data_IF_710469659489
#
_entry.id   IF_710469659489
#
_cell.length_a   1.000
_cell.length_b   1.000
_cell.length_c   1.000
_cell.angle_alpha   90.00
_cell.angle_beta   90.00
_cell.angle_gamma   90.00
#
_symmetry.space_group_name_H-M   'P 1'
#
loop_
_entity.id
_entity.type
_entity.pdbx_description
1 polymer ?
#
# COMPACT_ATOMS: atom_id res chain seq x y z
N UNK A 1 -67.04 -46.76 18.61
CA UNK A 1 -66.26 -45.91 19.63
C UNK A 1 -64.98 -45.47 19.27
N UNK A 2 -65.12 -43.90 19.24
CA UNK A 2 -64.70 -43.04 18.87
C UNK A 2 -63.30 -42.82 18.89
N UNK A 3 -62.32 -42.57 18.25
CA UNK A 3 -60.97 -42.55 18.20
C UNK A 3 -61.04 -40.74 17.85
N UNK A 4 -60.09 -40.30 18.61
CA UNK A 4 -59.83 -38.87 18.38
C UNK A 4 -58.99 -38.29 17.06
N UNK A 5 -58.98 -37.81 16.39
CA UNK A 5 -57.77 -36.91 15.06
C UNK A 5 -57.04 -36.55 15.76
N UNK A 6 -55.37 -36.95 16.07
CA UNK A 6 -54.40 -36.78 16.50
C UNK A 6 -54.57 -34.95 15.54
N UNK A 7 -54.67 -34.16 16.01
CA UNK A 7 -54.21 -32.12 15.65
C UNK A 7 -52.43 -32.92 15.93
N UNK A 8 -51.81 -33.14 14.61
CA UNK A 8 -50.13 -32.56 15.34
C UNK A 8 -49.46 -31.18 14.12
N UNK A 9 -49.01 -30.75 14.74
CA UNK A 9 -49.22 -29.04 14.32
C UNK A 9 -48.48 -28.38 13.15
N UNK A 10 -48.36 -27.40 12.99
CA UNK A 10 -48.12 -26.31 11.47
C UNK A 10 -46.33 -26.02 11.74
N UNK A 11 -45.35 -26.31 12.56
CA UNK A 11 -44.10 -25.68 12.89
C UNK A 11 -42.95 -26.95 11.99
N UNK A 12 -43.76 -27.88 11.17
CA UNK A 12 -42.13 -28.35 10.59
C UNK A 12 -42.31 -27.73 9.15
N UNK A 13 -42.79 -26.56 8.62
CA UNK A 13 -43.03 -25.67 7.23
C UNK A 13 -41.73 -24.73 7.41
N UNK A 14 -41.72 -24.42 8.57
CA UNK A 14 -40.86 -23.33 8.96
C UNK A 14 -39.19 -23.81 9.13
N UNK A 15 -38.64 -24.80 9.07
CA UNK A 15 -37.28 -25.29 9.45
C UNK A 15 -36.89 -24.99 7.71
N UNK A 16 -37.14 -25.42 6.75
CA UNK A 16 -36.80 -25.04 5.19
C UNK A 16 -36.28 -24.10 4.83
N UNK A 17 -36.12 -22.97 5.57
CA UNK A 17 -35.52 -21.84 5.35
C UNK A 17 -34.17 -21.76 6.72
N UNK A 18 -33.21 -22.70 6.13
CA UNK A 18 -31.91 -22.36 6.86
C UNK A 18 -31.70 -21.62 5.60
N UNK A 19 -31.53 -20.32 5.91
CA UNK A 19 -30.15 -19.48 5.07
C UNK A 19 -29.15 -19.71 4.56
N UNK A 20 -29.28 -20.34 3.65
CA UNK A 20 -27.73 -20.06 2.80
C UNK A 20 -27.91 -18.42 2.67
N UNK A 21 -27.03 -18.14 3.80
CA UNK A 21 -25.69 -16.84 3.58
C UNK A 21 -24.96 -17.34 2.80
N UNK A 22 -25.20 -16.62 0.96
CA UNK A 22 -24.10 -16.85 0.53
C UNK A 22 -23.31 -16.77 0.82
N UNK A 23 -22.04 -17.59 0.60
CA UNK A 23 -21.02 -17.32 0.97
C UNK A 23 -20.12 -15.99 0.03
N UNK A 24 -19.77 -14.82 0.98
CA UNK A 24 -19.62 -13.82 0.40
C UNK A 24 -19.09 -13.61 -1.08
N UNK A 25 -19.09 -14.37 -2.16
CA UNK A 25 -18.74 -14.06 -3.36
C UNK A 25 -17.33 -13.04 -3.20
N UNK A 26 -15.84 -13.20 -3.11
CA UNK A 26 -14.77 -12.51 -3.19
C UNK A 26 -15.10 -11.28 -4.58
N UNK A 27 -14.45 -10.14 -4.26
CA UNK A 27 -14.46 -9.61 -5.47
C UNK A 27 -13.41 -10.32 -6.68
N UNK A 28 -14.11 -10.47 -7.79
CA UNK A 28 -13.45 -10.57 -9.20
C UNK A 28 -13.02 -9.78 -10.34
N UNK A 29 -12.00 -9.70 -10.41
CA UNK A 29 -10.96 -8.99 -11.01
C UNK A 29 -11.02 -9.50 -12.34
N UNK A 30 -10.17 -8.81 -13.29
CA UNK A 30 -9.35 -9.24 -14.58
C UNK A 30 -8.15 -9.11 -14.09
N UNK A 31 -7.49 -10.76 -14.03
CA UNK A 31 -6.16 -10.55 -14.53
C UNK A 31 -5.31 -10.47 -15.75
N UNK A 32 -4.24 -9.11 -16.17
CA UNK A 32 -3.94 -9.17 -17.38
C UNK A 32 -2.04 -9.11 -17.03
N UNK A 33 -1.49 -10.53 -17.61
CA UNK A 33 -0.43 -9.41 -17.74
C UNK A 33 0.24 -9.17 -19.31
N UNK A 34 1.35 -8.68 -18.68
CA UNK A 34 2.42 -7.82 -20.00
C UNK A 34 1.99 -8.37 -21.37
N UNK A 35 1.81 -9.28 -21.23
CA UNK A 35 1.75 -10.00 -22.64
C UNK A 35 0.51 -10.22 -23.30
N UNK A 36 -0.23 -9.64 -22.93
CA UNK A 36 -2.28 -9.40 -23.36
C UNK A 36 -2.85 -10.63 -22.57
N UNK A 37 -2.64 -11.84 -22.01
CA UNK A 37 -3.14 -13.08 -21.62
C UNK A 37 -4.00 -12.46 -20.53
N UNK A 38 -5.57 -12.85 -20.50
CA UNK A 38 -6.52 -12.25 -19.32
C UNK A 38 -7.41 -13.21 -19.25
N UNK A 39 -7.30 -13.56 -17.80
CA UNK A 39 -8.65 -14.32 -16.91
C UNK A 39 -9.31 -13.64 -15.99
N UNK A 40 -10.31 -14.23 -15.47
CA UNK A 40 -10.85 -13.60 -14.24
C UNK A 40 -9.99 -14.87 -13.07
N UNK A 41 -9.97 -13.33 -11.74
CA UNK A 41 -9.36 -14.12 -11.11
C UNK A 41 -10.13 -13.71 -9.88
N UNK A 42 -10.76 -14.64 -8.72
CA UNK A 42 -11.13 -14.14 -7.48
C UNK A 42 -10.34 -13.84 -6.52
N UNK A 43 -10.42 -12.29 -5.97
CA UNK A 43 -9.30 -12.09 -5.34
C UNK A 43 -9.28 -12.45 -4.11
N UNK A 44 -8.11 -12.62 -3.55
CA UNK A 44 -7.73 -13.08 -2.16
C UNK A 44 -8.07 -12.18 -0.97
N UNK A 45 -8.62 -12.83 0.46
CA UNK A 45 -9.24 -11.84 1.74
C UNK A 45 -8.03 -10.54 1.66
N UNK A 46 -8.82 -9.80 2.02
CA UNK A 46 -7.78 -8.34 2.23
C UNK A 46 -7.90 -7.48 0.64
N UNK A 47 -8.28 -7.92 -0.64
CA UNK A 47 -8.61 -7.38 -1.76
C UNK A 47 -9.75 -6.80 -2.19
N UNK A 48 -9.72 -5.85 -1.83
CA UNK A 48 -11.04 -5.48 -2.38
C UNK A 48 -11.52 -4.68 -2.81
N UNK A 49 -10.34 -4.34 -3.90
CA UNK A 49 -9.98 -3.59 -5.34
C UNK A 49 -9.61 -4.04 -6.22
N UNK A 50 -9.66 -3.86 -7.84
CA UNK A 50 -9.30 -4.18 -8.97
C UNK A 50 -8.11 -2.99 -9.24
N UNK A 51 -7.08 -3.70 -9.84
CA UNK A 51 -6.53 -2.07 -10.64
C UNK A 51 -6.13 -2.46 -12.18
N UNK A 52 -5.89 -1.74 -12.99
CA UNK A 52 -5.14 -1.32 -14.10
C UNK A 52 -4.08 -0.36 -14.04
N UNK A 53 -2.77 -1.23 -14.19
CA UNK A 53 -1.26 -0.37 -14.35
C UNK A 53 -1.30 -0.21 -15.74
N UNK A 54 -0.89 0.90 -16.53
CA UNK A 54 -0.52 1.30 -17.67
C UNK A 54 0.67 2.14 -17.82
N UNK A 55 1.68 1.08 -18.59
CA UNK A 55 2.85 1.91 -18.81
C UNK A 55 3.08 2.43 -19.78
N UNK A 56 3.53 3.59 -20.08
CA UNK A 56 3.20 3.84 -21.73
C UNK A 56 4.89 4.55 -22.08
N UNK A 57 5.21 4.29 -23.33
CA UNK A 57 6.55 5.01 -23.40
C UNK A 57 7.10 5.22 -24.79
N UNK A 58 6.89 6.41 -24.85
CA UNK A 58 6.79 7.58 -26.08
C UNK A 58 7.90 8.11 -26.44
N UNK A 59 8.34 7.88 -27.57
CA UNK A 59 9.81 8.43 -28.63
C UNK A 59 9.49 8.84 -30.12
N UNK A 60 9.54 9.62 -30.02
CA UNK A 60 8.96 10.91 -31.73
C UNK A 60 7.36 10.42 -31.16
N UNK A 61 7.42 9.52 -32.34
CA UNK A 61 5.92 9.37 -33.04
C UNK A 61 5.69 8.09 -32.84
N UNK A 62 6.24 7.12 -32.13
CA UNK A 62 6.37 5.52 -31.72
C UNK A 62 5.37 5.77 -29.96
N UNK A 63 5.14 4.59 -30.23
CA UNK A 63 4.49 4.51 -28.47
C UNK A 63 4.25 3.29 -28.62
N UNK A 64 4.94 2.75 -27.24
CA UNK A 64 4.88 1.63 -26.65
C UNK A 64 3.73 1.29 -25.45
N UNK A 65 2.64 0.56 -25.23
CA UNK A 65 1.75 0.83 -24.38
C UNK A 65 1.88 -0.92 -23.78
N UNK A 66 1.97 -0.79 -22.36
CA UNK A 66 2.28 -2.17 -21.70
C UNK A 66 1.07 -2.07 -20.66
N UNK A 67 -0.19 -3.21 -20.27
CA UNK A 67 -1.10 -2.87 -19.60
C UNK A 67 -1.24 -3.84 -18.62
N UNK A 68 -1.10 -3.98 -17.57
CA UNK A 68 -1.28 -4.97 -16.38
C UNK A 68 -2.45 -4.36 -15.41
N UNK A 69 -3.64 -5.84 -15.06
CA UNK A 69 -4.78 -5.98 -14.33
C UNK A 69 -4.53 -6.82 -12.89
N UNK A 70 -4.93 -6.42 -11.67
CA UNK A 70 -5.19 -7.52 -11.22
C UNK A 70 -5.83 -6.82 -10.03
N UNK A 71 -5.78 -7.94 -8.98
CA UNK A 71 -6.68 -7.85 -7.59
C UNK A 71 -5.49 -6.63 -6.63
N UNK A 72 -6.12 -6.25 -5.85
CA UNK A 72 -5.54 -4.84 -4.73
C UNK A 72 -5.96 -4.57 -3.53
N UNK A 73 -4.67 -4.21 -2.68
CA UNK A 73 -5.37 -3.79 -1.87
C UNK A 73 -6.11 -2.94 -1.78
N UNK A 74 -6.77 -2.03 -0.43
CA UNK A 74 -7.73 -1.04 -0.04
C UNK A 74 -7.31 0.19 0.15
N UNK A 75 -6.04 0.05 0.09
CA UNK A 75 -4.71 1.09 0.11
C UNK A 75 -4.67 2.28 -0.83
N UNK A 76 -4.73 1.33 -2.09
CA UNK A 76 -4.43 1.64 -3.71
C UNK A 76 -5.51 3.21 -3.67
N UNK A 77 -4.58 3.94 -4.44
CA UNK A 77 -5.50 4.99 -5.04
C UNK A 77 -5.34 5.04 -6.47
N UNK A 78 -5.98 6.07 -7.26
CA UNK A 78 -6.03 6.78 -8.46
C UNK A 78 -4.00 6.85 -8.49
N UNK A 79 -3.69 7.03 -9.64
CA UNK A 79 -2.52 7.90 -9.80
C UNK A 79 -1.40 8.17 -11.04
N UNK A 80 -1.05 9.23 -11.36
CA UNK A 80 -0.15 9.07 -12.25
C UNK A 80 0.93 9.90 -11.84
N UNK A 81 2.10 9.30 -13.01
CA UNK A 81 3.35 10.19 -13.36
C UNK A 81 4.29 9.66 -14.72
N UNK A 82 4.43 11.22 -15.06
CA UNK A 82 5.21 11.59 -16.47
C UNK A 82 6.75 11.94 -16.68
N UNK A 83 7.69 11.45 -16.72
CA UNK A 83 8.76 12.06 -16.56
C UNK A 83 9.81 11.70 -17.72
N UNK A 84 11.03 11.80 -18.31
CA UNK A 84 11.70 11.65 -19.42
C UNK A 84 13.01 11.11 -18.87
N UNK A 85 13.77 10.39 -20.09
CA UNK A 85 14.54 9.75 -20.23
C UNK A 85 15.30 9.74 -21.31
N UNK A 86 16.24 10.95 -21.24
CA UNK A 86 16.73 10.87 -22.67
C UNK A 86 16.07 11.78 -23.50
N UNK A 87 15.55 11.06 -24.67
CA UNK A 87 14.55 10.96 -25.78
C UNK A 87 12.99 10.79 -25.21
N UNK A 88 12.60 9.56 -24.38
CA UNK A 88 11.70 9.08 -24.21
C UNK A 88 11.15 10.00 -23.24
N UNK A 89 9.43 9.55 -23.28
CA UNK A 89 8.78 10.00 -22.26
C UNK A 89 7.72 8.32 -21.59
N UNK A 90 8.52 8.36 -20.34
CA UNK A 90 7.76 7.94 -19.78
C UNK A 90 6.62 8.03 -18.65
N UNK A 91 5.41 7.17 -19.30
CA UNK A 91 3.96 7.49 -18.59
C UNK A 91 3.33 6.32 -17.52
N UNK A 92 3.14 6.16 -16.42
CA UNK A 92 2.88 5.71 -15.63
C UNK A 92 1.52 6.04 -15.07
N UNK A 93 0.21 4.96 -14.98
CA UNK A 93 -0.73 5.41 -14.71
C UNK A 93 -1.63 4.14 -13.99
N UNK A 94 -2.04 4.48 -12.60
CA UNK A 94 -2.61 3.49 -12.25
C UNK A 94 -3.89 3.36 -11.97
N UNK A 95 -5.49 2.79 -11.93
CA UNK A 95 -6.58 3.44 -11.74
C UNK A 95 -7.22 1.88 -10.84
N UNK A 96 -8.19 2.09 -10.20
CA UNK A 96 -8.44 1.31 -9.10
C UNK A 96 -9.93 1.52 -9.00
N UNK A 97 -10.79 0.30 -8.66
CA UNK A 97 -11.99 0.37 -8.71
C UNK A 97 -12.55 -0.67 -7.84
N UNK A 98 -13.77 -0.81 -7.19
CA UNK A 98 -14.42 -1.40 -6.00
C UNK A 98 -15.40 -2.42 -6.62
N UNK A 99 -15.82 -2.68 -7.68
CA UNK A 99 -17.03 -3.80 -8.33
C UNK A 99 -16.38 -4.73 -9.41
N UNK A 100 -17.15 -5.89 -9.46
CA UNK A 100 -16.43 -7.47 -9.89
C UNK A 100 -16.32 -6.60 -11.67
N UNK A 101 -15.27 -7.38 -11.98
CA UNK A 101 -14.87 -7.12 -13.27
C UNK A 101 -14.36 -5.60 -13.53
N UNK A 102 -14.48 -4.83 -12.89
CA UNK A 102 -14.79 -2.90 -13.12
C UNK A 102 -13.72 -2.91 -13.94
N UNK A 103 -12.43 -3.43 -14.01
CA UNK A 103 -11.09 -3.55 -14.63
C UNK A 103 -11.08 -3.98 -16.04
N UNK A 104 -12.25 -4.53 -16.34
CA UNK A 104 -12.57 -5.04 -18.04
C UNK A 104 -11.76 -3.97 -18.98
N UNK A 105 -10.98 -4.47 -19.98
CA UNK A 105 -10.43 -4.50 -20.91
C UNK A 105 -11.61 -3.35 -21.71
N UNK A 106 -11.66 -2.25 -22.38
CA UNK A 106 -12.46 -1.47 -22.87
C UNK A 106 -11.46 -1.57 -23.87
N UNK A 107 -12.58 -0.93 -25.50
CA UNK A 107 -11.73 -0.90 -26.45
C UNK A 107 -11.25 1.19 -26.40
N UNK A 108 -10.25 0.59 -26.55
CA UNK A 108 -9.53 2.41 -25.91
C UNK A 108 -10.06 3.17 -26.84
N UNK A 109 -10.58 4.36 -26.30
CA UNK A 109 -10.61 5.60 -26.78
C UNK A 109 -9.24 6.47 -26.30
N UNK A 110 -8.33 6.71 -27.08
CA UNK A 110 -7.90 7.82 -26.89
C UNK A 110 -8.60 9.20 -25.81
N UNK A 111 -8.11 9.45 -24.54
CA UNK A 111 -8.90 10.22 -24.09
C UNK A 111 -8.51 11.88 -25.21
N UNK A 112 -9.22 12.55 -25.84
CA UNK A 112 -9.22 13.43 -26.53
C UNK A 112 -9.43 14.40 -25.39
N UNK A 113 -8.03 15.26 -24.95
CA UNK A 113 -7.80 15.87 -24.05
C UNK A 113 -7.09 16.84 -25.22
N UNK A 114 -8.38 18.19 -25.95
CA UNK A 114 -7.94 19.29 -26.01
C UNK A 114 -5.87 19.61 -25.91
N UNK A 115 -5.16 19.60 -27.22
CA UNK A 115 -4.32 19.97 -26.36
C UNK A 115 -4.09 21.78 -26.55
N UNK A 116 -4.26 22.03 -25.08
CA UNK A 116 -3.76 23.14 -24.13
C UNK A 116 -2.60 23.29 -23.59
N UNK A 117 -1.71 24.68 -23.56
CA UNK A 117 -0.74 24.28 -22.79
C UNK A 117 -1.44 24.23 -21.39
N UNK A 118 -1.24 22.84 -20.67
CA UNK A 118 -1.39 22.81 -19.72
C UNK A 118 -0.10 23.14 -18.22
N UNK A 119 0.31 22.94 -17.43
CA UNK A 119 1.39 23.21 -16.57
C UNK A 119 2.65 22.30 -17.42
N UNK A 120 3.94 23.22 -17.01
CA UNK A 120 5.23 23.10 -17.51
C UNK A 120 5.95 22.81 -16.33
N UNK A 121 6.68 21.63 -16.33
CA UNK A 121 7.34 21.35 -15.44
C UNK A 121 8.69 20.59 -15.58
N UNK A 122 9.77 20.90 -15.03
CA UNK A 122 11.36 20.48 -14.87
C UNK A 122 10.96 18.91 -15.09
N UNK A 123 11.76 18.05 -15.97
CA UNK A 123 11.93 16.35 -15.62
C UNK A 123 12.84 15.98 -16.47
N UNK A 124 13.07 14.98 -15.68
CA UNK A 124 14.55 14.17 -15.36
C UNK A 124 14.57 13.02 -14.70
N UNK A 125 15.33 11.98 -14.81
CA UNK A 125 15.29 10.65 -14.32
C UNK A 125 17.15 9.92 -13.87
N UNK A 126 17.15 9.15 -13.17
CA UNK A 126 18.43 8.70 -12.67
C UNK A 126 18.88 7.66 -13.27
N UNK A 127 18.22 6.86 -14.52
CA UNK A 127 18.78 5.84 -14.81
C UNK A 127 19.42 6.17 -15.87
N UNK A 128 18.93 7.49 -16.25
CA UNK A 128 20.10 8.23 -17.78
C UNK A 128 21.16 9.42 -16.55
N UNK A 129 20.87 9.54 -15.23
CA UNK A 129 21.86 10.70 -14.69
C UNK A 129 21.18 12.45 -14.83
N UNK A 130 20.09 12.38 -15.85
CA UNK A 130 19.71 13.67 -16.09
C UNK A 130 19.14 14.56 -14.64
N UNK A 131 18.86 13.86 -13.84
CA UNK A 131 18.53 14.46 -12.59
C UNK A 131 20.10 14.59 -11.85
N UNK A 132 21.14 13.91 -11.41
CA UNK A 132 21.81 14.17 -11.17
C UNK A 132 23.32 15.01 -11.46
N UNK A 133 23.06 15.15 -12.79
CA UNK A 133 23.73 16.39 -13.41
C UNK A 133 23.07 17.80 -13.63
N UNK A 134 22.01 17.89 -13.06
CA UNK A 134 21.17 18.87 -13.44
C UNK A 134 20.73 18.89 -14.86
N UNK A 135 20.54 17.95 -15.99
CA UNK A 135 20.25 18.16 -17.04
C UNK A 135 18.70 17.87 -17.18
N UNK A 136 17.74 18.97 -16.35
CA UNK A 136 16.46 18.86 -16.30
C UNK A 136 15.99 19.21 -17.85
N UNK A 137 14.85 18.79 -18.50
CA UNK A 137 14.60 18.67 -19.45
C UNK A 137 12.94 19.45 -19.46
N UNK A 138 12.46 20.18 -19.87
CA UNK A 138 10.86 20.51 -20.37
C UNK A 138 9.65 19.65 -20.66
N UNK A 139 8.68 18.78 -19.62
CA UNK A 139 8.02 18.42 -19.73
C UNK A 139 6.44 19.71 -19.65
N UNK A 140 5.34 19.30 -20.72
CA UNK A 140 4.38 19.91 -20.46
C UNK A 140 2.89 18.76 -19.89
N UNK A 141 2.66 18.76 -18.52
CA UNK A 141 1.29 18.21 -18.29
C UNK A 141 0.12 17.46 -19.39
N UNK A 142 -0.42 16.53 -19.34
CA UNK A 142 -1.00 16.24 -19.98
C UNK A 142 -2.86 16.52 -19.77
N UNK A 143 -2.84 16.43 -18.34
CA UNK A 143 -3.90 16.33 -17.49
C UNK A 143 -3.78 18.00 -16.86
N UNK A 144 -5.32 19.03 -16.80
CA UNK A 144 -5.63 19.91 -15.91
C UNK A 144 -5.22 19.78 -13.96
N UNK A 145 -5.91 18.42 -14.06
CA UNK A 145 -5.05 17.92 -12.30
C UNK A 145 -3.87 17.52 -12.28
N UNK A 146 -2.79 17.40 -13.31
CA UNK A 146 -1.37 17.42 -12.64
C UNK A 146 -0.81 18.17 -12.34
N UNK A 147 0.14 18.19 -11.49
CA UNK A 147 0.91 18.69 -10.96
C UNK A 147 2.31 18.60 -11.36
N UNK A 148 3.46 19.59 -11.16
CA UNK A 148 4.98 19.21 -10.86
C UNK A 148 5.39 18.26 -9.79
N UNK A 149 6.11 17.35 -10.01
CA UNK A 149 6.47 16.47 -8.94
C UNK A 149 8.10 16.05 -9.01
N UNK A 150 8.63 16.04 -7.74
CA UNK A 150 9.83 15.34 -7.18
C UNK A 150 9.62 14.39 -6.52
N UNK A 151 10.14 13.52 -7.03
CA UNK A 151 10.27 12.24 -5.84
C UNK A 151 11.87 11.66 -5.83
N UNK A 152 11.64 11.49 -4.56
CA UNK A 152 12.91 10.79 -3.82
C UNK A 152 12.84 9.54 -3.41
N UNK A 153 13.78 8.43 -3.73
CA UNK A 153 13.37 7.22 -3.10
C UNK A 153 15.02 6.71 -3.21
N UNK A 154 15.57 6.62 -1.88
CA UNK A 154 17.28 6.34 -1.40
C UNK A 154 16.67 4.64 -0.78
N UNK A 155 17.40 3.53 -1.17
CA UNK A 155 17.27 2.83 -0.27
C UNK A 155 18.51 2.32 -0.15
N UNK A 156 19.19 2.31 1.20
CA UNK A 156 20.68 1.60 1.24
C UNK A 156 20.66 -0.07 1.22
N UNK A 157 19.80 -0.89 1.67
CA UNK A 157 19.72 -2.18 1.71
C UNK A 157 19.55 -3.24 1.10
N UNK A 158 19.03 -3.05 -0.29
CA UNK A 158 18.77 -3.19 -1.73
C UNK A 158 18.71 -2.55 -2.81
N UNK A 159 19.52 -2.20 -3.69
CA UNK A 159 19.28 -1.90 -4.66
C UNK A 159 18.25 -3.14 -5.50
N UNK A 160 17.09 -2.04 -5.46
CA UNK A 160 16.22 -2.89 -6.11
C UNK A 160 16.70 -2.67 -7.90
N UNK A 161 16.60 -3.03 -8.86
CA UNK A 161 17.26 -2.22 -9.90
C UNK A 161 16.13 -1.97 -10.72
N UNK A 162 15.39 -1.24 -10.26
CA UNK A 162 13.96 -1.02 -10.84
C UNK A 162 13.46 0.30 -10.85
N UNK A 163 13.46 1.02 -9.18
CA UNK A 163 12.97 2.46 -9.17
C UNK A 163 14.27 3.61 -9.01
N UNK A 164 13.50 4.61 -9.71
CA UNK A 164 14.60 5.46 -9.79
C UNK A 164 14.69 5.78 -8.53
N UNK A 165 15.98 6.23 -8.44
CA UNK A 165 15.92 6.98 -7.05
C UNK A 165 15.99 8.47 -7.20
N UNK A 166 15.87 9.24 -8.32
CA UNK A 166 15.35 10.54 -8.20
C UNK A 166 14.67 10.90 -9.61
N UNK A 167 13.64 11.36 -9.60
CA UNK A 167 12.72 11.76 -10.62
C UNK A 167 12.11 13.01 -10.55
N UNK A 168 11.88 13.66 -11.54
CA UNK A 168 11.04 14.47 -11.65
C UNK A 168 10.11 14.73 -13.05
N UNK A 169 8.74 15.26 -12.92
CA UNK A 169 7.62 15.29 -14.02
C UNK A 169 6.82 15.68 -13.69
N UNK A 170 5.60 15.38 -14.28
CA UNK A 170 4.04 15.54 -14.36
C UNK A 170 3.18 14.56 -13.41
N UNK A 171 2.48 14.86 -12.35
CA UNK A 171 1.23 13.43 -12.46
C UNK A 171 0.42 14.04 -10.89
N UNK A 172 0.01 13.37 -10.34
CA UNK A 172 -0.83 13.71 -9.63
C UNK A 172 -0.26 11.55 -8.68
N UNK A 173 -0.13 12.06 -7.32
CA UNK A 173 0.07 11.14 -6.57
C UNK A 173 -0.32 11.30 -5.37
N UNK A 174 -0.48 10.17 -4.43
CA UNK A 174 -1.28 10.18 -2.97
C UNK A 174 0.00 11.09 -2.22
N UNK A 175 -0.78 11.75 -1.19
CA UNK A 175 0.29 12.68 -0.39
C UNK A 175 0.42 14.24 -1.37
N UNK A 176 -0.01 14.67 -2.52
CA UNK A 176 -0.29 15.95 -2.86
C UNK A 176 -1.31 16.44 -2.36
N UNK A 177 -1.25 17.84 -2.29
CA UNK A 177 -0.12 18.54 -2.36
C UNK A 177 0.85 19.00 -1.00
N UNK A 178 1.78 18.41 -1.40
CA UNK A 178 3.00 18.01 -0.46
C UNK A 178 3.64 19.29 -0.12
N UNK A 179 5.01 19.08 0.68
CA UNK A 179 5.39 17.69 0.76
C UNK A 179 5.11 16.75 1.66
N UNK A 180 5.73 15.40 1.56
CA UNK A 180 5.84 14.40 2.49
C UNK A 180 6.80 13.35 2.08
N UNK A 181 7.09 13.17 3.28
CA UNK A 181 8.08 11.95 3.28
C UNK A 181 8.74 11.25 4.40
N UNK A 182 9.25 10.37 4.75
CA UNK A 182 9.99 9.47 5.81
C UNK A 182 11.09 9.07 5.14
N UNK A 183 12.18 9.27 6.59
CA UNK A 183 13.33 8.87 6.59
C UNK A 183 13.87 7.76 7.66
N UNK A 184 14.90 6.94 7.56
CA UNK A 184 15.43 6.51 9.07
C UNK A 184 16.79 6.68 8.60
N UNK A 185 17.63 5.05 9.44
CA UNK A 185 18.87 5.11 8.75
C UNK A 185 19.28 4.49 7.15
N UNK A 186 18.12 3.58 6.71
CA UNK A 186 18.38 3.13 5.65
C UNK A 186 17.87 3.50 4.38
N UNK A 187 16.52 4.05 4.56
CA UNK A 187 15.97 4.70 3.85
C UNK A 187 15.49 6.17 3.75
N UNK A 188 15.15 6.81 2.74
CA UNK A 188 14.78 8.58 2.35
C UNK A 188 13.52 8.06 1.28
N UNK A 189 12.46 8.22 1.50
CA UNK A 189 11.24 8.51 0.88
C UNK A 189 10.98 10.13 1.03
N UNK A 190 10.80 10.74 -0.16
CA UNK A 190 10.37 12.19 -0.10
C UNK A 190 9.11 12.55 -1.71
N UNK A 191 8.27 13.54 -0.99
CA UNK A 191 7.54 13.57 -2.51
C UNK A 191 7.38 15.33 -2.10
N UNK A 192 7.61 16.05 -3.42
CA UNK A 192 6.95 17.12 -3.62
C UNK A 192 6.32 17.41 -4.61
N UNK A 193 5.32 18.49 -4.35
CA UNK A 193 4.21 18.42 -5.42
C UNK A 193 4.01 20.06 -5.48
N UNK A 194 4.13 20.53 -6.35
CA UNK A 194 3.57 22.47 -6.46
C UNK A 194 2.93 22.33 -8.03
N UNK A 195 2.52 23.49 -8.30
CA UNK A 195 1.19 23.82 -9.35
C UNK A 195 1.82 25.42 -10.07
N UNK A 196 2.91 25.61 -9.86
CA UNK A 196 3.54 26.72 -10.82
C UNK A 196 4.54 26.51 -11.70
N UNK A 197 4.61 26.91 -13.25
CA UNK A 197 5.59 26.72 -13.77
C UNK A 197 6.80 25.98 -13.19
N UNK A 198 7.72 25.09 -13.80
CA UNK A 198 8.78 24.66 -13.42
C UNK A 198 9.06 25.07 -11.89
N UNK A 199 8.47 24.63 -11.19
CA UNK A 199 8.71 24.96 -9.59
C UNK A 199 9.00 23.62 -8.67
N UNK A 200 9.01 22.34 -9.70
CA UNK A 200 9.86 21.32 -9.11
C UNK A 200 11.57 21.20 -9.84
N UNK A 201 12.08 22.59 -10.31
CA UNK A 201 13.44 22.40 -10.65
C UNK A 201 14.24 22.69 -9.41
N UNK A 202 15.85 22.65 -9.46
CA UNK A 202 16.54 23.36 -8.88
C UNK A 202 17.78 21.71 -8.52
N UNK A 203 18.72 21.98 -7.32
CA UNK A 203 19.06 21.06 -7.06
C UNK A 203 18.38 19.45 -6.92
N UNK A 204 19.28 18.24 -7.07
CA UNK A 204 18.64 17.62 -6.49
C UNK A 204 18.40 16.89 -4.84
N UNK A 205 17.80 17.01 -4.50
CA UNK A 205 17.22 16.81 -2.88
C UNK A 205 18.02 15.48 -2.24
N UNK A 206 18.73 15.50 -1.70
CA UNK A 206 19.27 14.38 -0.95
C UNK A 206 19.02 14.85 1.11
N UNK A 207 18.78 13.89 1.65
CA UNK A 207 18.62 13.91 2.92
C UNK A 207 19.26 15.20 3.96
N UNK A 208 20.55 15.22 3.60
CA UNK A 208 21.90 15.64 4.26
C UNK A 208 21.39 17.42 3.71
N UNK A 209 20.46 17.59 2.78
CA UNK A 209 20.35 19.07 2.39
C UNK A 209 18.73 19.44 2.70
N UNK A 210 18.24 18.73 3.45
CA UNK A 210 17.45 19.15 4.92
C UNK A 210 17.80 19.73 6.35
N UNK A 211 17.22 20.95 6.58
CA UNK A 211 18.20 20.81 8.50
C UNK A 211 17.14 20.23 9.15
N UNK A 212 18.31 20.07 9.93
CA UNK A 212 17.33 19.05 11.14
C UNK A 212 16.35 19.81 11.94
N UNK A 213 15.34 19.03 12.34
CA UNK A 213 14.41 20.14 13.13
C UNK A 213 13.78 19.50 14.86
N UNK A 214 15.08 18.95 14.90
CA UNK A 214 14.97 19.04 16.64
C UNK A 214 14.55 17.91 17.40
N UNK A 215 13.93 16.68 16.31
CA UNK A 215 13.39 15.56 16.76
C UNK A 215 14.28 14.43 16.42
N UNK A 216 14.24 13.63 17.60
CA UNK A 216 14.89 11.98 17.46
C UNK A 216 13.93 10.91 17.65
N UNK A 217 14.43 9.86 16.61
CA UNK A 217 12.73 8.80 16.44
C UNK A 217 14.04 7.79 16.53
N UNK A 218 13.48 6.78 16.97
CA UNK A 218 13.81 5.21 16.90
C UNK A 218 13.94 5.07 15.28
N UNK A 219 14.87 3.93 14.92
CA UNK A 219 15.05 3.69 13.25
C UNK A 219 15.30 2.12 12.84
N UNK A 220 14.89 1.53 12.46
CA UNK A 220 15.11 0.11 12.10
C UNK A 220 14.29 -0.18 10.99
N UNK A 221 14.94 -1.06 10.06
CA UNK A 221 13.85 -2.02 9.52
C UNK A 221 14.00 -3.46 9.54
N UNK A 222 13.12 -4.47 9.30
CA UNK A 222 13.29 -5.70 9.58
C UNK A 222 11.94 -6.48 10.30
N UNK A 223 12.13 -7.58 11.21
CA UNK A 223 11.23 -7.96 11.60
C UNK A 223 11.54 -7.92 13.21
N UNK A 224 11.40 -8.19 14.18
CA UNK A 224 11.15 -7.86 15.72
C UNK A 224 12.11 -8.54 16.01
N UNK A 225 12.76 -9.58 15.89
CA UNK A 225 14.07 -10.12 15.95
C UNK A 225 15.26 -10.36 15.22
N UNK A 226 15.14 -9.28 14.66
CA UNK A 226 16.43 -9.36 12.72
C UNK A 226 15.68 -7.83 12.59
N UNK A 227 17.13 -7.07 12.95
CA UNK A 227 16.62 -5.57 12.11
C UNK A 227 16.53 -4.47 12.85
N UNK A 228 14.89 -5.27 13.54
CA UNK A 228 14.25 -4.29 14.46
C UNK A 228 14.05 -4.68 16.17
N UNK A 229 15.49 -6.03 16.74
CA UNK A 229 15.39 -6.08 17.61
C UNK A 229 15.91 -4.46 18.76
N UNK A 230 15.92 -4.90 19.75
CA UNK A 230 16.07 -3.76 20.52
C UNK A 230 17.50 -3.72 20.80
N UNK A 231 18.19 -4.62 20.29
CA UNK A 231 19.84 -4.07 19.76
C UNK A 231 20.21 -3.91 18.95
N UNK A 232 19.15 -3.72 17.58
CA UNK A 232 19.49 -3.30 16.26
C UNK A 232 18.72 -1.83 16.32
N UNK A 233 17.53 -1.85 17.00
CA UNK A 233 17.71 -0.57 16.73
C UNK A 233 18.14 0.88 17.21
N UNK A 234 18.41 1.94 16.52
CA UNK A 234 19.00 3.19 17.06
C UNK A 234 18.18 4.16 16.94
N UNK A 235 18.69 5.03 17.41
CA UNK A 235 17.97 6.68 17.34
C UNK A 235 18.79 7.43 16.02
N UNK A 236 18.08 8.13 15.17
CA UNK A 236 18.56 8.63 14.32
C UNK A 236 17.82 10.14 14.02
N UNK A 237 18.02 11.02 14.38
CA UNK A 237 18.19 12.81 14.28
C UNK A 237 17.14 12.63 12.78
N UNK A 238 16.36 13.78 13.24
CA UNK A 238 15.11 13.97 12.18
C UNK A 238 15.14 15.12 11.51
N UNK A 239 14.94 15.31 10.27
CA UNK A 239 14.98 16.27 9.19
C UNK A 239 13.84 16.96 8.29
N UNK A 240 13.71 18.03 7.79
CA UNK A 240 12.82 18.59 7.22
C UNK A 240 11.34 18.62 7.79
N UNK A 241 10.23 18.14 7.25
CA UNK A 241 9.32 18.19 7.64
C UNK A 241 9.19 16.93 7.94
N UNK A 242 9.66 15.89 8.28
CA UNK A 242 9.37 14.80 8.88
C UNK A 242 9.58 14.73 10.66
N UNK A 243 8.79 15.48 11.33
CA UNK A 243 8.97 15.87 12.66
C UNK A 243 8.17 14.96 13.92
N UNK A 244 7.32 13.55 13.09
CA UNK A 244 6.39 12.42 13.50
C UNK A 244 7.90 11.16 13.65
N UNK A 245 7.67 10.59 14.70
CA UNK A 245 8.10 9.71 14.98
C UNK A 245 7.06 8.45 14.47
N UNK A 246 7.41 7.15 13.35
CA UNK A 246 6.84 6.61 13.14
C UNK A 246 7.38 4.87 13.31
N UNK A 247 6.02 4.17 13.53
CA UNK A 247 6.41 2.87 13.68
C UNK A 247 5.24 2.44 12.37
N UNK A 248 5.97 1.10 11.15
CA UNK A 248 4.85 0.59 10.88
C UNK A 248 4.55 -1.10 10.98
N UNK A 249 3.59 -1.70 10.31
CA UNK A 249 4.10 -3.23 11.00
C UNK A 249 3.19 -3.71 9.65
N UNK A 250 3.58 -4.77 9.12
CA UNK A 250 2.83 -5.56 7.28
C UNK A 250 3.76 -6.58 7.42
N UNK A 251 3.23 -7.19 5.69
CA UNK A 251 3.37 -8.49 5.64
C UNK A 251 3.94 -7.83 4.26
N UNK A 252 5.40 -8.36 3.91
CA UNK A 252 6.24 -8.06 2.79
C UNK A 252 5.95 -9.17 1.77
N UNK A 253 5.64 -9.39 0.77
CA UNK A 253 4.97 -10.16 -0.38
C UNK A 253 5.90 -11.48 -0.83
N UNK A 254 7.44 -11.22 -0.03
CA UNK A 254 8.45 -12.28 0.11
C UNK A 254 8.44 -12.93 1.14
N UNK A 255 7.50 -13.08 1.70
CA UNK A 255 7.02 -14.32 3.08
C UNK A 255 7.74 -13.85 4.64
N UNK A 256 8.05 -13.07 4.77
CA UNK A 256 8.41 -12.51 5.92
C UNK A 256 6.86 -12.10 6.58
N UNK A 257 6.54 -12.82 7.81
CA UNK A 257 5.45 -12.37 7.89
C UNK A 257 5.04 -11.42 9.03
N UNK A 258 6.23 -10.34 9.68
CA UNK A 258 5.73 -9.37 10.08
C UNK A 258 7.10 -8.53 10.04
N UNK A 259 7.23 -7.58 8.99
CA UNK A 259 8.38 -6.87 8.40
C UNK A 259 7.54 -5.24 9.29
N UNK A 260 8.61 -4.57 10.06
CA UNK A 260 8.59 -3.34 10.57
C UNK A 260 9.44 -2.71 10.12
N UNK A 261 8.84 -1.40 10.31
CA UNK A 261 9.83 -0.09 9.97
C UNK A 261 9.83 1.31 10.99
N UNK A 262 10.82 1.54 11.60
CA UNK A 262 10.54 2.35 12.28
C UNK A 262 11.38 4.11 11.76
N UNK A 263 10.81 4.93 11.91
CA UNK A 263 11.88 6.28 11.70
C UNK A 263 11.11 7.39 11.44
N UNK A 264 11.49 8.64 11.13
CA UNK A 264 11.00 10.26 11.04
C UNK A 264 10.04 9.92 9.55
N UNK A 265 8.72 10.45 10.30
CA UNK A 265 7.75 10.74 9.23
C UNK A 265 7.30 11.99 9.33
N UNK A 266 6.80 12.95 7.71
CA UNK A 266 5.93 13.84 8.29
C UNK A 266 4.63 13.63 8.28
N UNK A 267 3.38 14.13 9.18
CA UNK A 267 2.12 13.96 9.47
C UNK A 267 0.98 13.48 7.84
N UNK A 268 1.63 13.95 7.14
CA UNK A 268 0.72 13.08 5.85
C UNK A 268 1.57 11.59 5.23
N UNK A 269 2.70 11.41 5.79
CA UNK A 269 3.62 9.62 5.74
C UNK A 269 2.38 9.39 6.39
N UNK A 270 2.00 9.49 7.30
CA UNK A 270 1.16 8.45 8.62
C UNK A 270 0.07 7.65 8.40
N UNK A 271 -0.11 7.57 7.36
CA UNK A 271 -0.81 6.99 6.21
C UNK A 271 -0.53 5.89 6.03
N UNK A 272 -1.71 4.43 5.74
CA UNK A 272 -0.90 2.97 5.36
C UNK A 272 -1.05 3.32 4.22
N UNK A 273 -1.43 3.99 2.89
CA UNK A 273 -0.73 4.00 1.67
C UNK A 273 0.73 4.35 1.49
N UNK A 274 1.04 5.42 2.23
CA UNK A 274 2.48 5.81 1.89
C UNK A 274 3.63 4.93 2.18
N UNK A 275 3.09 4.24 3.34
CA UNK A 275 3.64 2.91 3.63
C UNK A 275 3.64 1.68 3.35
N UNK A 276 2.88 1.45 2.62
CA UNK A 276 2.09 0.08 1.84
C UNK A 276 2.93 0.62 0.52
N UNK A 277 2.91 1.21 0.29
CA UNK A 277 3.62 1.82 -1.18
C UNK A 277 5.55 1.61 -1.33
N UNK A 278 5.83 2.79 -0.47
CA UNK A 278 7.44 3.20 -0.36
C UNK A 278 8.01 1.92 0.24
N UNK A 279 7.49 1.19 0.76
CA UNK A 279 7.59 -0.64 1.26
C UNK A 279 7.36 -1.89 0.79
N UNK A 280 6.61 -1.95 -0.72
CA UNK A 280 5.54 -3.06 -0.54
C UNK A 280 5.01 -3.78 0.51
N UNK A 281 4.40 -3.41 1.32
CA UNK A 281 3.78 -4.12 2.38
C UNK A 281 2.38 -4.20 1.73
N UNK A 282 2.01 -5.31 2.71
CA UNK A 282 0.14 -5.10 2.82
C UNK A 282 -0.24 -5.45 4.35
N UNK A 283 -1.41 -5.06 4.68
CA UNK A 283 -2.00 -5.10 5.53
C UNK A 283 -1.17 -4.55 6.67
N UNK A 284 -1.01 -3.07 6.40
CA UNK A 284 -0.69 -2.38 6.72
C UNK A 284 -0.79 -1.77 7.98
N UNK A 285 0.12 -1.68 9.41
CA UNK A 285 -0.82 -0.93 10.33
C UNK A 285 0.33 0.02 11.25
N UNK A 286 -0.05 1.01 11.05
CA UNK A 286 0.75 3.13 10.79
C UNK A 286 0.46 3.15 12.19
N UNK A 287 1.65 3.53 12.85
CA UNK A 287 1.43 4.53 13.99
C UNK A 287 2.25 5.38 14.40
N UNK A 288 1.81 6.82 14.35
CA UNK A 288 3.09 7.99 14.76
C UNK A 288 2.32 8.94 15.88
N UNK A 289 3.45 8.97 16.36
CA UNK A 289 3.10 9.89 18.05
C UNK A 289 4.67 10.90 17.50
N UNK A 290 4.17 11.73 18.69
CA UNK A 290 4.95 13.33 18.33
C UNK A 290 5.95 13.36 19.81
N UNK A 291 6.94 13.52 19.93
CA UNK A 291 8.05 13.79 21.01
C UNK A 291 9.24 12.91 20.67
N UNK A 292 10.63 12.61 21.11
CA UNK A 292 11.49 12.32 20.80
C UNK A 292 11.57 10.55 21.46
N UNK A 293 12.04 9.68 20.66
CA UNK A 293 12.05 8.62 21.01
C UNK A 293 10.54 8.23 21.38
N UNK A 294 9.68 8.31 20.80
CA UNK A 294 8.11 7.95 21.60
C UNK A 294 7.80 6.50 20.67
N UNK A 295 8.43 5.89 19.79
CA UNK A 295 8.33 5.07 19.01
C UNK A 295 9.51 3.89 19.57
N UNK A 296 9.65 3.87 20.80
CA UNK A 296 10.43 3.07 21.53
C UNK A 296 9.53 1.68 21.14
N UNK A 297 10.60 0.46 20.68
CA UNK A 297 10.15 -0.80 20.87
C UNK A 297 10.12 -1.31 22.32
N UNK A 298 10.26 -0.86 23.41
CA UNK A 298 9.83 -1.13 24.49
C UNK A 298 8.29 -0.75 24.89
N UNK A 299 7.83 -0.21 24.10
CA UNK A 299 6.74 0.08 24.64
C UNK A 299 5.91 -0.53 23.71
N UNK A 300 6.20 -1.34 23.13
CA UNK A 300 5.27 -2.70 22.19
C UNK A 300 4.71 -3.92 23.24
N UNK A 301 5.72 -4.07 24.26
CA UNK A 301 5.16 -4.60 25.58
C UNK A 301 4.20 -4.54 26.55
N UNK A 302 3.54 -3.44 26.38
CA UNK A 302 2.18 -3.16 26.76
C UNK A 302 1.07 -3.52 26.18
N UNK A 303 0.20 -4.43 26.48
CA UNK A 303 -0.74 -5.07 25.31
C UNK A 303 -1.40 -4.02 25.82
N UNK A 304 -2.34 -3.48 24.61
CA UNK A 304 -3.22 -2.02 24.71
C UNK A 304 -4.24 -2.60 25.82
N UNK A 305 -4.36 -2.31 27.09
CA UNK A 305 -5.65 -1.77 27.49
C UNK A 305 -6.13 -0.91 26.80
N UNK A 306 -7.08 -1.68 26.02
CA UNK A 306 -8.18 -0.79 25.52
C UNK A 306 -9.42 -1.34 26.33
N UNK A 307 -9.41 0.06 27.05
CA UNK A 307 -10.91 0.00 27.99
C UNK A 307 -11.96 -1.08 27.13
N UNK A 308 -12.62 -1.89 27.79
CA UNK A 308 -13.75 -2.75 27.25
C UNK A 308 -14.82 -1.92 27.73
N UNK A 309 -15.58 -1.77 26.12
CA UNK A 309 -16.80 -1.50 26.47
C UNK A 309 -17.85 -2.09 27.27
N UNK A 310 -18.26 -1.72 28.27
CA UNK A 310 -19.23 -2.21 29.29
C UNK A 310 -20.72 -2.94 28.42
N UNK A 311 -20.38 -3.59 28.00
CA UNK A 311 -21.82 -4.54 27.32
C UNK A 311 -22.09 -5.30 28.28
N UNK A 312 -23.76 -5.23 29.30
CA UNK A 312 -24.03 -5.29 30.33
C UNK A 312 -24.73 -7.06 30.15
N UNK A 313 -25.26 -7.59 31.48
CA UNK A 313 -24.76 -9.11 31.30
C UNK A 313 -25.68 -9.94 30.45
N UNK A 314 -25.20 -10.81 29.99
CA UNK A 314 -25.88 -11.70 29.28
C UNK A 314 -25.75 -13.32 30.08
N UNK A 315 -27.16 -13.24 30.66
CA UNK A 315 -27.27 -14.65 31.89
C UNK A 315 -26.97 -16.03 31.13
N UNK A 316 -26.02 -16.35 31.96
CA UNK A 316 -25.33 -17.86 32.12
C UNK A 316 -26.57 -18.76 31.82
N UNK A 317 -26.33 -19.50 30.93
CA UNK A 317 -26.88 -21.00 31.19
C UNK A 317 -26.45 -21.80 30.35
N UNK A 318 -25.03 -22.46 31.26
CA UNK A 318 -23.97 -23.72 30.74
C UNK A 318 -24.60 -25.15 31.22
N UNK A 319 -24.91 -26.26 30.63
CA UNK A 319 -26.01 -27.45 31.08
C UNK A 319 -25.01 -28.16 30.29
N UNK A 320 -24.22 -29.02 31.53
CA UNK A 320 -23.84 -30.54 31.32
C UNK A 320 -23.38 -31.05 30.38
N UNK A 321 -22.28 -31.20 29.82
CA UNK A 321 -22.42 -32.24 28.91
C UNK A 321 -21.18 -33.77 29.95
N UNK A 322 -22.33 -35.14 29.52
CA UNK A 322 -21.93 -36.06 30.15
C UNK A 322 -20.61 -36.70 29.28
N UNK A 323 -19.61 -37.31 30.58
CA UNK A 323 -18.92 -38.43 30.36
C UNK A 323 -18.95 -39.55 29.41
N UNK A 324 -18.47 -40.25 28.78
CA UNK A 324 -18.59 -41.59 28.30
C UNK A 324 -16.67 -42.14 28.36
N UNK A 325 -16.38 -42.96 29.29
CA UNK A 325 -15.20 -43.29 29.23
C UNK A 325 -15.66 -45.12 28.74
N UNK A 326 -14.92 -45.29 27.93
CA UNK A 326 -13.96 -46.62 28.31
C UNK A 326 -13.87 -47.59 26.87
N UNK A 327 -12.73 -47.51 26.54
CA UNK A 327 -11.76 -48.60 26.69
C UNK A 327 -11.69 -49.97 25.55
N UNK A 328 -10.72 -50.70 24.89
CA UNK A 328 -9.29 -50.84 25.06
C UNK A 328 -8.76 -51.27 24.23
N UNK A 329 -7.59 -51.33 23.87
CA UNK A 329 -6.48 -51.71 23.05
C UNK A 329 -6.01 -52.00 21.80
N UNK A 330 -5.15 -51.66 21.48
CA UNK A 330 -3.47 -51.84 21.49
C UNK A 330 -2.43 -51.62 20.54
N UNK A 331 -1.50 -51.09 20.28
CA UNK A 331 -0.42 -51.67 19.23
C UNK A 331 0.37 -51.25 18.45
N UNK A 332 0.72 -50.42 18.25
CA UNK A 332 2.15 -50.76 16.67
C UNK A 332 2.36 -49.59 15.81
N UNK A 333 3.92 -49.35 16.50
CA UNK A 333 5.05 -48.09 15.87
C UNK A 333 4.74 -48.41 14.25
N UNK A 334 5.55 -47.36 13.26
CA UNK A 334 6.31 -47.57 12.63
C UNK A 334 5.93 -47.67 11.06
N UNK A 335 6.33 -46.67 10.23
CA UNK A 335 6.87 -46.26 8.94
C UNK A 335 5.83 -46.34 7.61
N UNK A 336 5.48 -45.89 6.50
CA UNK A 336 6.87 -45.14 5.75
C UNK A 336 7.02 -44.07 5.43
#
# INVERSE_FOLDING_TARGET
MGRPPLLLPLPLLLLSIQASIPASWGLQCMLCKSNGNCRVEECSPGQDLCRTTILRIREGDEELEVVERGCAHPEKTNRTMSYRIDMQIITLTEFICGSNLCNRPKPSRPPLFPRRRYLECSSCASSDLSCERGWDQSLQCHNPGEQCLEVVTHRSLEESPRDERHTRGCGNLPGCPGPTGFHNNHTFHFLRCCNTTKCNGGPVLELQNLPLNGFQCYSCEGNSTHGCSSEETSLTECRGPMNQCLEATGTNGLGNPSYTIRGCAAPSWCQDLQVAEAFGLTHVNVSCCTGNGCNNPALDIQPRIGGAHQSGPAHLNLIVILLVTARLWGGVLLWT
#
